data_IF_383057906274
#
_entry.id   IF_383057906274
#
_cell.length_a   1.000
_cell.length_b   1.000
_cell.length_c   1.000
_cell.angle_alpha   90.00
_cell.angle_beta   90.00
_cell.angle_gamma   90.00
#
_symmetry.space_group_name_H-M   'P 1'
#
loop_
_entity.id
_entity.type
_entity.pdbx_description
1 polymer ?
#
# COMPACT_ATOMS: atom_id res chain seq x y z
N UNK A 1 -19.09 -14.28 -35.14
CA UNK A 1 -18.46 -15.05 -33.79
C UNK A 1 -17.83 -13.57 -33.23
N UNK A 2 -18.28 -13.34 -31.95
CA UNK A 2 -18.06 -12.57 -30.64
C UNK A 2 -17.58 -13.61 -29.93
N UNK A 3 -16.18 -13.25 -29.64
CA UNK A 3 -15.73 -13.93 -28.33
C UNK A 3 -15.71 -12.62 -27.25
N UNK A 4 -16.48 -12.63 -26.36
CA UNK A 4 -16.76 -12.12 -25.16
C UNK A 4 -15.31 -12.24 -24.35
N UNK A 5 -14.37 -11.58 -24.70
CA UNK A 5 -13.07 -11.70 -23.78
C UNK A 5 -13.71 -11.37 -22.47
N UNK A 6 -14.17 -12.19 -21.43
CA UNK A 6 -14.39 -11.67 -20.34
C UNK A 6 -12.48 -11.19 -19.75
N UNK A 7 -12.57 -9.77 -19.71
CA UNK A 7 -11.78 -8.69 -18.90
C UNK A 7 -12.24 -9.70 -17.46
N UNK A 8 -11.77 -10.04 -16.74
CA UNK A 8 -11.49 -10.64 -15.45
C UNK A 8 -11.05 -9.21 -14.86
N UNK A 9 -11.54 -8.70 -13.85
CA UNK A 9 -10.47 -7.64 -13.20
C UNK A 9 -9.94 -8.89 -12.19
N UNK A 10 -8.20 -8.29 -12.56
CA UNK A 10 -7.41 -9.29 -11.87
C UNK A 10 -7.42 -8.59 -10.57
N UNK A 11 -7.38 -9.27 -9.72
CA UNK A 11 -7.51 -9.02 -8.45
C UNK A 11 -6.05 -8.40 -8.18
N UNK A 12 -5.72 -7.07 -7.42
CA UNK A 12 -4.76 -6.11 -6.95
C UNK A 12 -3.69 -7.31 -6.37
N UNK A 13 -2.78 -8.03 -7.63
CA UNK A 13 -2.28 -8.76 -7.37
C UNK A 13 -0.79 -8.76 -6.55
N UNK A 14 -0.28 -7.16 -6.16
CA UNK A 14 0.20 -6.74 -5.44
C UNK A 14 0.26 -6.06 -3.75
N UNK A 15 -1.26 -6.01 -3.36
CA UNK A 15 -1.64 -5.65 -2.12
C UNK A 15 -1.68 -7.37 -1.47
N UNK A 16 -0.84 -7.07 0.03
CA UNK A 16 -0.55 -7.96 0.62
C UNK A 16 -2.56 -8.57 1.53
N UNK A 17 -2.21 -9.37 1.50
CA UNK A 17 -3.65 -9.88 2.25
C UNK A 17 -3.81 -9.69 3.83
N UNK A 18 -3.99 -8.34 4.11
CA UNK A 18 -3.53 -7.23 5.63
C UNK A 18 -5.25 -7.68 6.34
N UNK A 19 -6.32 -7.58 5.84
CA UNK A 19 -7.76 -7.27 6.10
C UNK A 19 -8.05 -7.54 7.38
N UNK A 20 -7.65 -8.79 8.25
CA UNK A 20 -7.56 -9.37 9.36
C UNK A 20 -6.64 -8.31 10.13
N UNK A 21 -5.51 -8.15 10.03
CA UNK A 21 -4.80 -7.03 10.32
C UNK A 21 -5.22 -5.77 10.56
N UNK A 22 -5.46 -4.94 9.32
CA UNK A 22 -6.76 -3.79 9.85
C UNK A 22 -7.73 -4.10 10.88
N UNK A 23 -8.88 -5.31 10.87
CA UNK A 23 -9.37 -5.35 11.51
C UNK A 23 -8.57 -5.07 12.80
N UNK A 24 -8.28 -5.91 13.33
CA UNK A 24 -7.47 -6.03 14.87
C UNK A 24 -7.29 -4.40 15.44
N UNK A 25 -6.03 -3.81 14.04
CA UNK A 25 -5.67 -2.43 14.14
C UNK A 25 -7.10 -1.44 14.61
N UNK A 26 -7.60 -1.81 14.39
CA UNK A 26 -8.98 -0.76 14.44
C UNK A 26 -10.14 -0.92 15.84
N UNK A 27 -9.81 -2.19 16.43
CA UNK A 27 -10.10 -2.32 17.52
C UNK A 27 -9.10 -2.45 18.76
N UNK A 28 -7.69 -2.68 18.49
CA UNK A 28 -6.75 -2.23 19.75
C UNK A 28 -6.79 -0.50 20.54
N UNK A 29 -6.43 -1.05 21.88
CA UNK A 29 -6.18 0.35 22.39
C UNK A 29 -5.12 0.91 22.12
N UNK A 30 -5.05 2.54 21.98
CA UNK A 30 -3.29 2.91 22.08
C UNK A 30 -2.78 2.32 23.05
N UNK A 31 -1.21 1.85 22.42
CA UNK A 31 -0.08 1.06 23.16
C UNK A 31 0.78 0.70 22.47
N UNK A 32 1.66 -0.04 22.64
CA UNK A 32 2.91 -1.02 21.79
C UNK A 32 2.36 -1.77 20.85
N UNK A 33 1.15 -2.61 21.62
CA UNK A 33 0.69 -3.52 20.43
C UNK A 33 0.55 -3.15 19.52
N UNK A 34 -0.73 -2.04 19.65
CA UNK A 34 -0.89 -1.26 18.40
C UNK A 34 -0.04 -0.87 17.43
N UNK A 35 0.79 -0.39 17.89
CA UNK A 35 2.26 0.78 17.24
C UNK A 35 2.85 -0.24 16.67
N UNK A 36 3.27 -1.28 17.02
CA UNK A 36 4.32 -2.83 16.21
C UNK A 36 2.86 -3.40 15.01
N UNK A 37 1.62 -3.18 15.47
CA UNK A 37 1.14 -3.69 14.36
C UNK A 37 0.55 -2.54 13.11
N UNK A 38 0.47 -1.30 13.55
CA UNK A 38 0.70 -0.71 12.23
C UNK A 38 1.91 -0.43 11.49
N UNK A 39 2.98 0.03 12.30
CA UNK A 39 4.59 -0.46 11.72
C UNK A 39 4.88 -1.53 10.86
N UNK A 40 4.09 -2.63 11.11
CA UNK A 40 4.33 -4.22 10.62
C UNK A 40 3.33 -3.78 9.25
N UNK A 41 1.91 -3.61 9.21
CA UNK A 41 1.40 -3.18 8.19
C UNK A 41 1.82 -2.47 7.44
N UNK A 42 2.38 -0.97 7.70
CA UNK A 42 3.26 0.14 6.83
C UNK A 42 4.18 -0.72 6.14
N UNK A 43 5.03 -1.65 7.07
CA UNK A 43 6.06 -2.61 5.98
C UNK A 43 5.82 -3.27 5.01
N UNK A 44 4.78 -4.14 5.27
CA UNK A 44 4.06 -5.31 4.12
C UNK A 44 3.82 -3.99 2.72
N UNK A 45 3.25 -2.77 3.12
CA UNK A 45 2.59 -2.11 2.16
C UNK A 45 3.54 -0.95 1.14
N UNK A 46 5.03 -1.18 2.06
CA UNK A 46 6.06 -0.25 1.49
C UNK A 46 6.35 -0.88 -0.59
N UNK A 47 6.01 -1.77 -0.77
CA UNK A 47 6.56 -2.02 -1.86
C UNK A 47 5.64 -1.69 -2.94
N UNK A 48 4.45 -1.48 -2.84
CA UNK A 48 3.39 -0.75 -3.22
C UNK A 48 3.46 0.81 -2.93
N UNK A 49 3.99 1.24 -2.32
CA UNK A 49 4.27 2.72 -2.33
C UNK A 49 5.50 3.15 -3.27
N UNK A 50 6.24 2.17 -3.54
CA UNK A 50 7.69 2.33 -4.35
C UNK A 50 6.86 2.23 -5.67
N UNK A 51 5.90 1.16 -6.07
CA UNK A 51 5.35 0.60 -7.29
C UNK A 51 4.43 2.35 -7.97
N UNK A 52 3.81 2.60 -6.97
CA UNK A 52 2.86 4.10 -6.89
C UNK A 52 3.97 4.85 -7.62
N UNK A 53 5.18 5.75 -6.45
CA UNK A 53 6.10 6.53 -6.97
C UNK A 53 6.95 6.05 -8.44
N UNK A 54 6.95 5.20 -9.17
CA UNK A 54 7.62 4.68 -10.24
C UNK A 54 7.03 5.75 -11.29
N UNK A 55 5.42 5.10 -11.05
CA UNK A 55 4.43 5.63 -12.24
C UNK A 55 4.33 7.87 -12.07
N UNK A 56 5.00 7.90 -11.33
CA UNK A 56 5.37 9.62 -11.07
C UNK A 56 6.90 10.21 -11.73
N UNK A 57 7.74 8.96 -12.21
CA UNK A 57 8.97 9.57 -12.31
C UNK A 57 8.42 10.36 -13.85
N UNK A 58 10.28 11.39 -14.02
CA UNK A 58 10.12 11.94 -14.97
C UNK A 58 9.23 13.28 -15.06
N UNK A 59 8.51 13.39 -13.70
CA UNK A 59 7.78 15.06 -13.50
C UNK A 59 8.74 16.37 -12.84
N UNK A 60 9.85 15.93 -12.81
CA UNK A 60 10.39 17.33 -12.17
C UNK A 60 10.93 16.45 -11.01
N UNK A 61 10.35 16.27 -10.57
CA UNK A 61 11.33 15.43 -8.88
C UNK A 61 12.28 14.45 -9.32
N UNK A 62 13.18 13.99 -8.22
CA UNK A 62 13.91 12.80 -7.96
C UNK A 62 13.23 11.52 -7.88
N UNK A 63 13.32 10.46 -8.43
CA UNK A 63 12.31 9.26 -7.92
C UNK A 63 12.70 8.86 -6.18
N UNK A 64 13.87 8.78 -5.96
CA UNK A 64 14.43 8.87 -4.32
C UNK A 64 13.14 9.60 -3.59
N UNK A 65 12.91 11.19 -3.86
CA UNK A 65 11.80 12.08 -3.26
C UNK A 65 10.48 11.69 -3.78
N UNK A 66 10.26 10.61 -4.82
CA UNK A 66 8.99 10.21 -5.14
C UNK A 66 8.81 9.16 -4.03
N UNK A 67 9.55 8.43 -3.83
CA UNK A 67 9.61 7.37 -2.80
C UNK A 67 9.56 7.96 -1.59
N UNK A 68 10.45 8.47 -0.75
CA UNK A 68 9.42 9.55 0.34
C UNK A 68 8.69 9.87 0.43
N UNK A 69 7.81 10.48 -0.43
CA UNK A 69 6.49 10.92 -0.68
C UNK A 69 5.34 9.82 -0.69
N UNK A 70 5.80 9.09 -1.44
CA UNK A 70 4.70 7.84 -1.07
C UNK A 70 4.86 7.08 -0.20
N UNK A 71 5.39 6.60 0.43
CA UNK A 71 6.01 6.27 2.05
C UNK A 71 5.31 6.75 2.89
N UNK A 72 5.67 8.11 2.85
CA UNK A 72 4.76 9.44 3.90
C UNK A 72 3.46 8.78 3.88
N UNK A 73 2.78 9.03 2.45
CA UNK A 73 1.43 8.59 2.00
C UNK A 73 0.81 7.85 2.84
N UNK A 74 1.75 6.73 2.43
CA UNK A 74 1.63 5.32 3.01
C UNK A 74 1.19 5.51 4.70
N UNK A 75 1.94 5.69 5.32
CA UNK A 75 2.26 6.04 7.11
C UNK A 75 0.86 7.12 7.45
N UNK A 76 0.46 7.96 6.72
CA UNK A 76 -0.66 8.92 6.62
C UNK A 76 -1.68 7.68 6.60
N UNK A 77 -2.22 6.92 5.83
CA UNK A 77 -3.06 6.09 5.39
C UNK A 77 -2.93 5.21 6.49
N UNK A 78 -2.64 4.71 6.79
CA UNK A 78 -2.32 3.66 8.05
C UNK A 78 -2.85 4.30 9.47
#
# INVERSE_FOLDING_TARGET
MRVAGRTQPHPHDDAPDTAAAFERLAVLPEGPERKALRDDLIRLWLPMAERIAVRFRGRGENLEDLYQVAALGLVKAV
#
